data_IF_597612281724
#
_entry.id   IF_597612281724
#
_cell.length_a   1.000
_cell.length_b   1.000
_cell.length_c   1.000
_cell.angle_alpha   90.00
_cell.angle_beta   90.00
_cell.angle_gamma   90.00
#
_symmetry.space_group_name_H-M   'P 1'
#
loop_
_entity.id
_entity.type
_entity.pdbx_description
1 polymer ?
#
# COMPACT_ATOMS: atom_id res chain seq x y z
N UNK A 1 -10.69 -6.29 -8.17
CA UNK A 1 -10.94 -7.61 -7.22
C UNK A 1 -10.31 -7.05 -5.90
N UNK A 2 -11.59 -7.00 -4.69
CA UNK A 2 -10.86 -6.36 -3.78
C UNK A 2 -10.24 -6.91 -2.50
N UNK A 3 -9.24 -6.14 -1.67
CA UNK A 3 -8.31 -6.31 -0.59
C UNK A 3 -8.85 -7.89 0.07
N UNK A 4 -10.25 -7.75 0.59
CA UNK A 4 -10.35 -9.21 1.55
C UNK A 4 -10.41 -10.49 0.79
N UNK A 5 -11.05 -10.06 -0.63
CA UNK A 5 -11.50 -11.03 -1.46
C UNK A 5 -10.20 -11.44 -2.23
N UNK A 6 -9.11 -10.99 -2.07
CA UNK A 6 -7.78 -11.26 -2.83
C UNK A 6 -6.91 -11.76 -1.71
N UNK A 7 -7.76 -12.63 -0.52
CA UNK A 7 -6.77 -13.12 0.96
C UNK A 7 -6.18 -12.12 1.76
N UNK A 8 -5.73 -11.16 1.36
CA UNK A 8 -5.04 -10.11 2.91
C UNK A 8 -5.77 -10.44 4.02
N UNK A 9 -5.34 -10.45 5.08
CA UNK A 9 -5.86 -11.00 6.01
C UNK A 9 -4.81 -10.37 6.97
N UNK A 10 -5.55 -9.68 8.38
CA UNK A 10 -4.71 -9.37 9.57
C UNK A 10 -4.18 -10.50 10.12
N UNK A 11 -3.06 -10.51 11.12
CA UNK A 11 -1.90 -10.12 10.65
C UNK A 11 -1.41 -10.08 9.39
N UNK A 12 -1.04 -8.12 8.66
CA UNK A 12 -0.40 -8.44 7.51
C UNK A 12 0.98 -8.59 6.91
N UNK A 13 1.36 -8.96 6.10
CA UNK A 13 2.77 -9.47 5.86
C UNK A 13 3.56 -8.62 5.85
N UNK A 14 4.83 -8.95 5.93
CA UNK A 14 6.42 -8.20 6.12
C UNK A 14 6.16 -6.81 4.76
N UNK A 15 6.18 -7.06 3.73
CA UNK A 15 5.72 -6.21 2.70
C UNK A 15 4.96 -5.03 3.03
N UNK A 16 3.63 -5.55 3.21
CA UNK A 16 2.66 -4.65 4.03
C UNK A 16 2.84 -3.89 4.97
N UNK A 17 3.28 -4.45 5.78
CA UNK A 17 3.28 -3.59 7.14
C UNK A 17 4.87 -2.54 6.57
N UNK A 18 5.74 -2.58 5.75
CA UNK A 18 6.83 -1.96 5.65
C UNK A 18 6.34 -0.90 4.78
N UNK A 19 5.41 -1.17 3.44
CA UNK A 19 4.46 -0.13 2.92
C UNK A 19 4.05 0.71 4.29
N UNK A 20 2.88 0.54 4.67
CA UNK A 20 1.69 1.41 5.60
C UNK A 20 2.92 1.91 6.24
N UNK A 21 3.70 1.47 6.72
CA UNK A 21 4.92 2.15 8.14
C UNK A 21 5.14 3.35 7.27
N UNK A 22 6.03 2.80 6.40
CA UNK A 22 7.00 4.03 5.92
C UNK A 22 6.10 4.98 5.42
N UNK A 23 4.63 4.62 4.73
CA UNK A 23 3.97 6.12 3.67
C UNK A 23 3.10 6.52 4.74
N UNK A 24 2.95 6.09 6.67
CA UNK A 24 1.99 6.96 7.42
C UNK A 24 0.69 6.85 6.90
N UNK A 25 0.32 6.52 6.30
CA UNK A 25 -1.48 6.69 6.37
C UNK A 25 -2.63 5.45 6.59
N UNK A 26 -3.79 5.65 6.81
CA UNK A 26 -4.64 4.88 7.64
C UNK A 26 -4.80 3.88 6.30
N UNK A 27 -5.31 2.04 6.65
CA UNK A 27 -5.31 1.23 5.36
C UNK A 27 -6.57 1.83 4.62
N UNK A 28 -7.30 2.21 5.60
CA UNK A 28 -8.95 3.50 5.03
C UNK A 28 -8.40 3.72 3.90
N UNK A 29 -7.21 4.41 3.15
CA UNK A 29 -6.94 5.18 2.81
C UNK A 29 -6.24 5.08 1.50
N UNK A 30 -6.22 3.61 1.64
CA UNK A 30 -5.21 3.02 0.41
C UNK A 30 -6.60 2.49 -0.33
N UNK A 31 -6.30 3.18 -1.53
CA UNK A 31 -7.02 2.02 -2.89
C UNK A 31 -6.77 1.09 -3.28
N UNK A 32 -8.06 0.06 -3.41
CA UNK A 32 -8.04 -0.96 -4.23
C UNK A 32 -6.74 -1.79 -5.18
N UNK A 33 -6.69 -0.81 -5.67
CA UNK A 33 -5.34 -1.02 -6.86
C UNK A 33 -3.86 -0.75 -5.86
N UNK A 34 -3.71 -0.41 -5.00
CA UNK A 34 -2.50 -0.65 -4.35
C UNK A 34 -2.40 -1.86 -4.05
N UNK A 35 -3.40 -2.36 -3.42
CA UNK A 35 -3.98 -3.43 -2.35
C UNK A 35 -3.82 -4.55 -3.63
N UNK A 36 -3.91 -4.59 -4.44
CA UNK A 36 -3.43 -5.82 -5.90
C UNK A 36 -2.14 -6.03 -6.19
N UNK A 37 -1.94 -4.42 -6.45
CA UNK A 37 -0.06 -4.46 -6.25
C UNK A 37 0.94 -5.27 -5.25
N UNK A 38 0.17 -5.07 -4.30
CA UNK A 38 1.03 -5.92 -3.07
C UNK A 38 0.50 -7.16 -3.10
N UNK A 39 -0.76 -7.47 -2.90
CA UNK A 39 -0.35 -9.09 -3.07
C UNK A 39 -0.12 -9.77 -4.26
N UNK A 40 -0.08 -8.71 -5.29
CA UNK A 40 0.43 -9.65 -6.59
C UNK A 40 1.78 -9.93 -6.38
N UNK A 41 2.39 -9.25 -5.95
CA UNK A 41 4.30 -8.96 -5.66
C UNK A 41 4.48 -9.73 -4.40
N UNK A 42 3.52 -10.53 -3.41
CA UNK A 42 3.28 -11.50 -2.75
C UNK A 42 3.35 -13.13 -3.34
N UNK A 43 2.62 -12.78 -4.18
CA UNK A 43 1.64 -14.28 -4.56
C UNK A 43 2.98 -14.50 -5.71
N UNK A 44 3.82 -13.69 -6.27
CA UNK A 44 4.96 -13.54 -7.30
C UNK A 44 6.46 -13.97 -6.28
N UNK A 45 6.58 -13.61 -5.40
CA UNK A 45 7.35 -13.94 -4.51
C UNK A 45 7.36 -15.18 -3.90
N UNK A 46 6.62 -15.48 -3.39
CA UNK A 46 6.10 -16.94 -3.12
C UNK A 46 6.12 -18.02 -4.12
N UNK A 47 5.72 -17.84 -5.41
CA UNK A 47 5.67 -18.99 -6.11
C UNK A 47 7.07 -19.09 -7.17
N UNK A 48 8.00 -17.61 -7.38
CA UNK A 48 9.41 -17.71 -7.62
C UNK A 48 9.98 -17.42 -6.94
N UNK A 49 10.21 -17.43 -5.74
CA UNK A 49 11.01 -17.50 -4.90
C UNK A 49 11.94 -15.96 -5.10
N UNK A 50 11.43 -15.17 -6.18
CA UNK A 50 11.97 -13.84 -6.43
C UNK A 50 11.33 -12.95 -5.01
N UNK A 51 12.37 -12.22 -3.93
CA UNK A 51 12.19 -11.52 -3.04
C UNK A 51 11.69 -10.08 -3.16
N UNK A 52 10.63 -9.63 -3.07
CA UNK A 52 10.30 -8.10 -3.40
C UNK A 52 9.92 -7.33 -2.28
N UNK A 53 10.47 -6.28 -2.20
CA UNK A 53 11.25 -5.41 -1.22
C UNK A 53 10.13 -4.00 -1.08
N UNK A 54 10.14 -3.14 -0.18
CA UNK A 54 9.55 -2.06 -0.06
C UNK A 54 10.48 -1.34 -1.37
N UNK A 55 11.78 -1.73 -1.51
CA UNK A 55 12.34 -0.47 -2.26
C UNK A 55 11.95 -0.86 -3.77
N UNK A 56 11.70 -2.16 -4.17
CA UNK A 56 11.33 -2.16 -5.87
C UNK A 56 10.03 -1.46 -6.10
N UNK A 57 9.15 -1.08 -4.96
CA UNK A 57 7.96 -0.93 -5.13
C UNK A 57 8.40 0.69 -5.26
N UNK A 58 9.45 1.38 -4.43
CA UNK A 58 9.76 2.67 -4.23
C UNK A 58 10.34 2.80 -5.69
N UNK A 59 11.40 1.84 -6.33
CA UNK A 59 12.11 2.30 -7.69
C UNK A 59 10.75 2.43 -8.72
N UNK A 60 10.10 2.02 -8.53
CA UNK A 60 8.41 1.55 -9.73
C UNK A 60 7.87 2.50 -9.36
N UNK A 61 7.17 3.06 -8.47
CA UNK A 61 6.23 3.97 -7.54
C UNK A 61 6.41 4.81 -6.82
N UNK A 62 5.41 5.84 -7.40
CA UNK A 62 4.64 7.32 -6.26
C UNK A 62 3.56 6.76 -5.57
N UNK A 63 3.35 7.32 -4.21
CA UNK A 63 2.23 7.10 -3.91
C UNK A 63 1.24 8.96 -3.68
N UNK A 64 0.05 8.78 -4.65
CA UNK A 64 -0.51 9.49 -5.11
C UNK A 64 -2.16 10.03 -4.45
N UNK A 65 -2.12 11.14 -4.25
CA UNK A 65 -3.87 11.35 -3.77
C UNK A 65 -4.54 10.95 -5.12
N UNK A 66 -5.69 10.44 -4.70
CA UNK A 66 -6.80 10.42 -5.74
C UNK A 66 -8.14 11.20 -5.18
N UNK A 67 -7.88 12.16 -4.20
CA UNK A 67 -8.34 12.83 -3.64
C UNK A 67 -9.33 12.42 -2.40
N UNK A 68 -9.87 13.39 -1.75
CA UNK A 68 -10.68 12.93 -0.41
C UNK A 68 -9.88 12.05 0.68
N UNK A 69 -8.70 12.46 0.47
CA UNK A 69 -7.86 11.67 1.65
C UNK A 69 -7.09 10.03 1.32
N UNK A 70 -7.40 9.89 -0.09
CA UNK A 70 -7.58 8.54 -0.44
C UNK A 70 -6.45 8.46 -1.05
N UNK A 71 -4.78 7.21 -1.15
CA UNK A 71 -3.72 7.01 -2.24
C UNK A 71 -3.79 6.12 -3.19
N UNK A 72 -2.86 6.36 -4.17
CA UNK A 72 -3.26 5.08 -4.99
C UNK A 72 -1.49 5.48 -5.58
N UNK A 73 -1.04 4.01 -6.33
CA UNK A 73 0.23 3.80 -6.88
C UNK A 73 0.20 4.01 -8.13
N UNK A 74 1.00 5.50 -8.76
CA UNK A 74 1.36 5.70 -10.26
C UNK A 74 2.57 5.34 -10.26
N UNK A 75 2.67 5.37 -11.61
CA UNK A 75 4.01 4.22 -12.24
C UNK A 75 4.98 5.67 -12.66
N UNK A 76 6.43 5.78 -12.29
CA UNK A 76 7.02 6.82 -11.95
C UNK A 76 7.41 6.69 -13.77
N UNK A 77 7.96 7.89 -14.26
CA UNK A 77 8.39 7.81 -15.68
C UNK A 77 9.31 6.99 -16.17
N UNK A 78 9.29 6.13 -17.43
CA UNK A 78 10.40 5.32 -17.71
C UNK A 78 10.33 3.84 -16.85
N UNK A 79 8.76 3.94 -16.33
CA UNK A 79 9.02 2.84 -15.52
C UNK A 79 7.72 1.71 -16.49
N UNK A 80 7.62 0.64 -15.95
CA UNK A 80 6.54 -0.33 -16.45
C UNK A 80 5.75 -0.82 -14.98
N UNK A 81 4.58 -1.10 -14.71
CA UNK A 81 3.84 -1.45 -13.78
C UNK A 81 4.43 -2.87 -13.45
N UNK A 82 4.87 -3.48 -11.85
CA UNK A 82 5.60 -4.68 -11.68
C UNK A 82 4.02 -5.45 -12.01
N UNK A 83 2.83 -4.91 -11.68
CA UNK A 83 1.28 -5.86 -11.21
C UNK A 83 0.90 -5.49 -12.86
N UNK A 84 0.47 -6.12 -13.58
CA UNK A 84 -0.10 -5.52 -14.93
C UNK A 84 -1.67 -5.38 -14.72
N UNK A 85 -2.75 -4.60 -15.12
CA UNK A 85 -3.94 -4.39 -15.27
C UNK A 85 -4.39 -4.39 -13.87
N UNK A 86 -3.10 -3.87 -12.66
CA UNK A 86 -4.17 -3.71 -11.27
C UNK A 86 -4.60 -2.32 -11.39
N UNK A 87 -4.75 -1.44 -12.63
CA UNK A 87 -5.98 -0.40 -12.75
C UNK A 87 -6.84 -0.80 -13.26
N UNK A 88 -7.29 -2.25 -13.89
CA UNK A 88 -8.10 -2.33 -14.24
C UNK A 88 -9.51 -2.75 -14.14
N UNK A 89 -9.55 -2.52 -12.53
CA UNK A 89 -11.18 -3.14 -11.97
C UNK A 89 -12.06 -1.80 -11.87
N UNK A 90 -13.10 -2.48 -11.54
CA UNK A 90 -14.27 -1.00 -11.27
C UNK A 90 -14.61 -1.22 -9.59
N UNK A 91 -14.13 -0.60 -9.27
CA UNK A 91 -13.54 -0.11 -7.90
C UNK A 91 -15.01 0.27 -6.90
N UNK A 92 -15.81 0.71 -7.85
CA UNK A 92 -17.10 1.40 -7.13
C UNK A 92 -17.33 0.59 -5.94
N UNK A 93 -18.08 1.02 -4.74
CA UNK A 93 -18.48 0.76 -3.31
C UNK A 93 -17.18 0.16 -2.52
N UNK A 94 -16.12 -0.10 -3.00
CA UNK A 94 -14.75 -1.01 -2.11
C UNK A 94 -15.27 -0.65 -0.86
N UNK A 95 -15.27 0.53 -0.78
CA UNK A 95 -15.02 0.93 0.73
C UNK A 95 -16.73 0.45 1.52
N UNK A 96 -17.82 0.07 1.64
CA UNK A 96 -18.33 -0.91 2.00
C UNK A 96 -17.77 -2.17 2.39
N UNK A 97 -16.95 -2.47 2.04
CA UNK A 97 -16.48 -3.76 2.26
C UNK A 97 -15.62 -3.64 3.58
N UNK A 98 -15.27 -2.55 3.79
CA UNK A 98 -14.16 -2.51 5.02
C UNK A 98 -14.87 -2.33 6.32
N UNK A 99 -14.79 -2.69 7.49
CA UNK A 99 -15.19 -2.46 8.98
C UNK A 99 -14.30 -1.51 9.66
N UNK A 100 -14.32 -0.73 10.66
CA UNK A 100 -13.28 -0.05 11.67
C UNK A 100 -13.30 -0.96 12.71
N UNK A 101 -12.35 -1.36 13.29
CA UNK A 101 -11.63 -1.59 14.54
C UNK A 101 -10.97 -0.94 15.29
N UNK A 102 -10.95 -0.46 17.14
CA UNK A 102 -10.05 -0.04 17.82
C UNK A 102 -8.53 -0.46 17.64
N UNK A 103 -8.31 0.62 17.07
CA UNK A 103 -6.29 0.02 17.27
C UNK A 103 -6.18 -0.53 18.40
N UNK A 104 -6.28 -0.49 19.56
CA UNK A 104 -6.24 -1.01 20.70
C UNK A 104 -6.39 -2.53 20.85
N UNK A 105 -7.69 -2.39 20.35
CA UNK A 105 -8.06 -4.53 20.08
C UNK A 105 -7.12 -5.24 19.14
N UNK A 106 -5.98 -4.51 18.58
CA UNK A 106 -5.55 -5.35 17.54
C UNK A 106 -3.81 -5.62 18.30
N UNK A 107 -3.77 -5.34 19.55
CA UNK A 107 -2.42 -5.31 20.56
C UNK A 107 -1.66 -4.96 19.30
N UNK A 108 0.21 -5.23 20.08
CA UNK A 108 1.22 -4.82 19.71
C UNK A 108 1.21 -5.35 18.04
N UNK A 109 0.56 -6.45 17.60
CA UNK A 109 0.26 -6.51 15.61
C UNK A 109 0.27 -5.30 15.14
N UNK A 110 -0.93 -4.16 16.06
CA UNK A 110 -1.29 -3.15 15.22
C UNK A 110 -0.52 -1.77 15.48
N UNK A 111 0.65 -2.10 16.17
CA UNK A 111 1.25 -0.77 16.18
C UNK A 111 1.67 0.08 15.28
N UNK A 112 2.21 -0.66 14.34
CA UNK A 112 2.76 0.41 13.26
C UNK A 112 1.41 1.18 12.13
N UNK A 113 0.29 0.95 12.83
CA UNK A 113 -0.64 1.60 12.27
C UNK A 113 -1.01 3.09 12.22
N UNK A 114 -1.03 3.98 11.12
CA UNK A 114 -1.58 5.32 11.34
C UNK A 114 -2.72 5.31 11.87
N UNK A 115 -3.23 6.50 12.83
CA UNK A 115 -4.47 6.60 13.61
C UNK A 115 -4.92 8.00 12.95
N UNK A 116 -4.46 8.83 12.53
CA UNK A 116 -4.29 10.27 11.82
C UNK A 116 -5.14 9.71 10.37
N UNK A 117 -5.85 10.34 9.89
CA UNK A 117 -6.46 10.50 8.45
C UNK A 117 -5.85 11.77 7.79
N UNK A 118 -4.78 11.32 6.86
CA UNK A 118 -4.40 12.47 6.18
C UNK A 118 -5.28 13.01 4.76
N UNK A 119 -5.39 14.01 4.59
CA UNK A 119 -6.20 15.00 3.80
C UNK A 119 -5.68 16.13 2.56
N UNK A 120 -4.43 16.29 3.05
CA UNK A 120 -3.73 17.50 2.15
C UNK A 120 -2.44 16.97 1.24
N UNK A 121 -1.85 15.97 1.58
CA UNK A 121 -0.85 15.17 1.09
C UNK A 121 -1.28 14.61 -0.23
N UNK A 122 -0.89 15.40 -1.16
CA UNK A 122 -0.45 15.13 -2.79
C UNK A 122 -0.06 13.84 -3.38
N UNK A 123 1.45 14.11 -3.00
CA UNK A 123 2.32 12.95 -3.69
C UNK A 123 3.34 12.36 -2.37
N UNK A 124 3.51 11.13 -2.37
CA UNK A 124 4.40 10.30 -1.03
C UNK A 124 5.33 10.11 -1.77
N UNK A 125 6.67 10.28 -2.45
CA UNK A 125 7.57 9.18 -2.90
C UNK A 125 7.94 8.26 -2.10
N UNK A 126 7.76 7.17 -2.76
CA UNK A 126 7.92 5.74 -2.41
C UNK A 126 9.46 5.52 -2.17
N UNK A 127 10.81 6.38 -1.88
CA UNK A 127 11.86 5.97 -2.06
C UNK A 127 12.55 7.01 -0.82
N UNK A 128 13.73 5.72 -0.36
CA UNK A 128 14.21 7.04 0.56
C UNK A 128 15.07 8.39 0.02
N UNK A 129 14.94 9.07 0.51
CA UNK A 129 15.95 10.36 -0.25
C UNK A 129 17.12 10.32 0.56
N UNK A 130 17.96 10.95 -0.51
CA UNK A 130 19.27 10.91 0.40
C UNK A 130 19.47 11.61 1.52
N UNK A 131 18.55 11.99 1.95
CA UNK A 131 18.60 12.49 3.52
C UNK A 131 18.58 11.34 4.33
N UNK A 132 18.79 10.38 4.32
CA UNK A 132 19.32 9.29 5.27
C UNK A 132 20.37 9.09 5.22
N UNK A 133 21.58 9.83 4.66
CA UNK A 133 22.53 9.71 5.42
C UNK A 133 23.38 10.81 6.02
N UNK A 134 23.24 11.17 6.99
CA UNK A 134 24.09 12.11 7.24
C UNK A 134 22.75 13.14 7.96
N UNK A 135 23.11 12.92 9.63
CA UNK A 135 23.39 13.80 10.31
C UNK A 135 23.10 12.68 12.27
#
# INVERSE_FOLDING_TARGET
MYPFKIGMKFPFSSLVRDFLAFVKVSPSQVMPQVWRVLRGLEVLSEKHSIPFSFEDLGFTYDLRSSGAGRFTLAVKDAREALILRADKANDRGWMSQFFFVQKDSLSSEGAFLEESLHKDRKTIPLSYGPDSEGR
#
